data_IF_274525041308
#
_entry.id   IF_274525041308
#
_cell.length_a   1.000
_cell.length_b   1.000
_cell.length_c   1.000
_cell.angle_alpha   90.00
_cell.angle_beta   90.00
_cell.angle_gamma   90.00
#
_symmetry.space_group_name_H-M   'P 1'
#
loop_
_entity.id
_entity.type
_entity.pdbx_description
1 polymer ?
#
# COMPACT_ATOMS: atom_id res chain seq x y z
N UNK A 1 -15.67 52.34 43.74
CA UNK A 1 -14.70 51.22 44.06
C UNK A 1 -13.76 51.84 43.11
N UNK A 2 -12.56 50.99 43.53
CA UNK A 2 -10.89 51.78 43.43
C UNK A 2 -10.34 51.18 41.74
N UNK A 3 -10.07 52.11 41.02
CA UNK A 3 -8.71 51.94 40.00
C UNK A 3 -7.79 51.40 40.25
N UNK A 4 -7.25 50.75 39.17
CA UNK A 4 -5.72 51.17 38.45
C UNK A 4 -5.08 49.23 37.90
N UNK A 5 -4.68 50.61 36.68
CA UNK A 5 -4.10 49.60 35.82
C UNK A 5 -2.93 49.69 36.20
N UNK A 6 -1.58 48.86 36.39
CA UNK A 6 -0.28 49.03 36.08
C UNK A 6 0.67 47.99 35.30
N UNK A 7 1.36 48.53 34.98
CA UNK A 7 2.34 47.88 34.16
C UNK A 7 3.79 48.00 34.74
N UNK A 8 4.46 47.23 34.37
CA UNK A 8 6.17 46.71 34.43
C UNK A 8 6.29 45.84 34.97
N UNK A 9 7.90 45.31 34.65
CA UNK A 9 9.30 45.10 35.03
C UNK A 9 9.41 43.83 35.49
N UNK A 10 10.40 43.02 34.60
CA UNK A 10 11.22 41.92 34.36
C UNK A 10 12.16 41.38 36.02
N UNK A 11 12.15 40.49 36.41
CA UNK A 11 13.57 40.29 37.04
C UNK A 11 14.63 38.51 36.42
N UNK A 12 15.25 38.85 35.96
CA UNK A 12 16.00 37.53 35.76
C UNK A 12 16.56 36.75 37.06
N UNK A 13 16.16 35.81 37.33
CA UNK A 13 17.29 34.97 38.59
C UNK A 13 17.33 33.39 37.70
N UNK A 14 18.84 32.88 37.83
CA UNK A 14 19.24 31.88 37.38
C UNK A 14 18.49 30.89 37.76
N UNK A 15 18.58 29.34 37.05
CA UNK A 15 18.17 28.36 38.14
C UNK A 15 18.96 27.17 36.87
N UNK A 16 20.15 26.55 36.99
CA UNK A 16 20.74 25.23 36.11
C UNK A 16 20.19 24.51 36.71
N UNK A 17 19.99 23.11 36.04
CA UNK A 17 19.80 22.07 36.25
C UNK A 17 18.57 21.20 36.57
N UNK A 18 18.08 20.25 35.38
CA UNK A 18 17.49 19.22 35.38
C UNK A 18 17.01 18.51 34.27
N UNK A 19 17.68 17.91 33.30
CA UNK A 19 17.15 17.31 32.23
C UNK A 19 16.27 16.53 32.62
N UNK A 20 15.18 16.08 32.64
CA UNK A 20 14.69 14.84 32.68
C UNK A 20 14.64 14.18 31.51
N UNK A 21 14.86 13.05 31.17
CA UNK A 21 15.08 12.53 29.83
C UNK A 21 13.70 12.14 29.59
N UNK A 22 12.38 12.22 29.01
CA UNK A 22 11.55 11.80 28.93
C UNK A 22 11.37 10.10 27.61
N UNK A 23 11.13 9.30 28.47
CA UNK A 23 11.85 7.95 27.57
C UNK A 23 10.27 8.54 26.14
N UNK A 24 11.09 8.12 25.38
CA UNK A 24 10.19 7.72 23.94
C UNK A 24 10.01 6.48 24.05
N UNK A 25 8.80 5.90 24.24
CA UNK A 25 7.72 4.76 24.01
C UNK A 25 7.78 4.47 22.89
N UNK A 26 8.98 4.49 22.18
CA UNK A 26 8.17 3.60 20.78
C UNK A 26 7.89 1.93 20.89
N UNK A 27 6.42 2.82 19.97
CA UNK A 27 6.01 1.51 19.59
C UNK A 27 6.61 1.10 18.47
N UNK A 28 6.96 0.10 19.22
CA UNK A 28 8.31 -1.08 17.69
C UNK A 28 7.25 -1.28 16.95
N UNK A 29 7.35 -0.96 15.74
CA UNK A 29 6.96 -1.92 14.61
C UNK A 29 8.29 -2.20 14.08
N UNK A 30 8.40 -3.25 14.00
CA UNK A 30 9.74 -4.22 13.35
C UNK A 30 10.33 -3.89 11.96
N UNK A 31 10.14 -2.79 11.28
CA UNK A 31 10.98 -2.59 10.18
C UNK A 31 11.75 -2.04 9.77
N UNK A 32 13.62 -2.78 9.99
CA UNK A 32 14.65 -1.71 9.44
C UNK A 32 14.70 -1.77 8.20
N UNK A 33 14.72 -0.52 7.88
CA UNK A 33 15.14 0.02 6.56
C UNK A 33 16.57 0.17 5.98
N UNK A 34 17.43 -1.31 5.71
CA UNK A 34 18.34 -1.17 5.71
C UNK A 34 19.29 -0.49 4.67
N UNK A 35 20.87 0.28 5.57
CA UNK A 35 21.25 1.10 4.39
C UNK A 35 22.81 0.26 4.18
N UNK A 36 22.94 0.28 2.69
CA UNK A 36 23.64 -0.38 1.98
C UNK A 36 24.97 -0.83 2.39
N UNK A 37 25.54 -0.73 3.56
CA UNK A 37 26.70 -1.51 4.11
C UNK A 37 27.32 -2.09 5.19
N UNK A 38 25.62 -2.30 6.06
CA UNK A 38 25.79 -3.03 7.64
C UNK A 38 25.20 -4.30 7.37
N UNK A 39 26.02 -5.22 7.59
CA UNK A 39 25.66 -6.55 7.53
C UNK A 39 24.11 -6.69 8.52
N UNK A 40 23.07 -7.48 7.80
CA UNK A 40 21.94 -7.88 8.85
C UNK A 40 22.30 -8.43 10.09
N UNK A 41 21.71 -7.58 10.94
CA UNK A 41 21.32 -8.12 12.49
C UNK A 41 20.94 -9.89 12.47
N UNK A 42 21.47 -10.63 13.28
CA UNK A 42 21.02 -12.51 13.12
C UNK A 42 19.52 -12.20 13.79
N UNK A 43 18.81 -11.35 14.59
CA UNK A 43 17.65 -11.59 14.83
C UNK A 43 16.76 -10.80 13.81
N UNK A 44 16.90 -10.67 12.47
CA UNK A 44 16.17 -9.90 11.93
C UNK A 44 15.05 -10.94 10.99
N UNK A 45 13.94 -11.18 10.94
CA UNK A 45 13.35 -11.73 10.45
C UNK A 45 13.04 -11.95 9.24
N UNK A 46 13.28 -12.13 7.82
CA UNK A 46 13.06 -11.98 6.70
C UNK A 46 11.66 -11.92 6.54
N UNK A 47 11.42 -11.17 5.52
CA UNK A 47 9.79 -11.11 5.25
C UNK A 47 9.57 -12.21 4.65
N UNK A 48 8.54 -12.98 5.25
CA UNK A 48 7.78 -14.46 4.85
C UNK A 48 7.83 -14.50 3.46
N UNK A 49 8.50 -15.74 2.95
CA UNK A 49 8.66 -16.24 1.69
C UNK A 49 7.56 -16.88 1.22
N UNK A 50 6.21 -16.34 1.11
CA UNK A 50 5.22 -17.34 0.53
C UNK A 50 5.52 -17.92 -0.11
N UNK A 51 5.04 -19.10 -0.66
CA UNK A 51 4.91 -20.62 -1.21
C UNK A 51 4.62 -20.37 -2.52
N UNK A 52 5.27 -19.34 -2.87
CA UNK A 52 4.93 -18.97 -4.74
C UNK A 52 6.43 -18.47 -4.64
N UNK A 53 7.29 -18.75 -5.78
CA UNK A 53 8.88 -18.14 -5.76
C UNK A 53 8.69 -16.40 -5.66
N UNK A 54 9.53 -15.45 -5.37
CA UNK A 54 9.30 -14.54 -4.74
C UNK A 54 9.34 -13.55 -6.73
N UNK A 55 8.60 -12.61 -6.68
CA UNK A 55 8.76 -12.07 -7.78
C UNK A 55 9.90 -10.65 -7.41
N UNK A 56 10.92 -11.27 -9.20
CA UNK A 56 11.48 -9.92 -8.65
C UNK A 56 10.96 -8.25 -8.81
N UNK A 57 11.91 -7.66 -7.81
CA UNK A 57 11.41 -6.43 -7.49
C UNK A 57 9.46 -6.37 -6.62
N UNK A 58 9.02 -7.82 -5.90
CA UNK A 58 8.36 -7.37 -5.24
C UNK A 58 8.41 -6.31 -3.74
N UNK A 59 9.86 -6.85 -3.38
CA UNK A 59 10.17 -5.98 -2.29
C UNK A 59 9.69 -4.40 -2.42
N UNK A 60 10.39 -3.81 -3.40
CA UNK A 60 10.28 -2.75 -3.67
C UNK A 60 8.36 -2.42 -4.38
N UNK A 61 8.23 -3.02 -4.72
CA UNK A 61 6.57 -2.35 -5.57
C UNK A 61 5.87 -2.68 -4.07
N UNK A 62 5.97 -3.60 -3.32
CA UNK A 62 5.84 -3.64 -1.64
C UNK A 62 5.28 -2.35 -1.07
N UNK A 63 6.87 -1.57 -0.58
CA UNK A 63 7.43 -0.60 0.04
C UNK A 63 6.69 0.37 -0.80
N UNK A 64 7.38 0.55 -2.47
CA UNK A 64 5.99 1.39 -3.18
C UNK A 64 4.41 1.41 -2.56
N UNK A 65 3.88 0.45 -2.82
CA UNK A 65 2.33 0.36 -2.51
C UNK A 65 1.88 0.72 -0.69
N UNK A 66 2.71 0.70 0.01
CA UNK A 66 2.39 0.61 1.68
C UNK A 66 2.76 2.64 1.63
N UNK A 67 3.61 3.43 0.76
CA UNK A 67 4.11 4.63 0.87
C UNK A 67 2.52 5.16 0.07
N UNK A 68 1.78 4.74 -0.70
CA UNK A 68 0.39 5.43 -1.40
C UNK A 68 -0.70 5.51 -0.71
N UNK A 69 -0.61 4.36 0.38
CA UNK A 69 -2.10 4.06 1.41
C UNK A 69 -2.32 5.57 2.22
N UNK A 70 -3.00 6.16 1.86
CA UNK A 70 -3.74 7.44 2.24
C UNK A 70 -3.39 8.59 1.27
N UNK A 71 -3.08 8.52 -0.06
CA UNK A 71 -3.30 9.25 -0.86
C UNK A 71 -4.43 8.91 -2.16
N UNK A 72 -4.69 9.91 -2.96
CA UNK A 72 -5.66 10.22 -3.05
C UNK A 72 -5.67 10.52 -5.06
N UNK A 73 -6.44 10.78 -5.68
CA UNK A 73 -6.82 10.94 -7.23
C UNK A 73 -6.25 9.59 -8.43
N UNK A 74 -6.74 7.98 -7.47
CA UNK A 74 -6.83 7.03 -7.99
C UNK A 74 -8.25 7.02 -8.33
N UNK A 75 -9.65 7.67 -8.68
CA UNK A 75 -10.92 7.66 -8.94
C UNK A 75 -10.84 6.29 -10.09
N UNK A 76 -11.79 5.31 -9.88
CA UNK A 76 -11.63 5.03 -11.17
C UNK A 76 -10.10 4.01 -11.85
N UNK A 77 -9.50 4.31 -11.40
CA UNK A 77 -7.79 4.26 -12.14
C UNK A 77 -6.66 3.42 -11.45
N UNK A 78 -7.77 2.15 -10.74
CA UNK A 78 -6.75 0.84 -10.14
C UNK A 78 -5.58 0.22 -11.18
N UNK A 79 -6.27 0.31 -12.20
CA UNK A 79 -5.22 -0.56 -13.31
C UNK A 79 -3.61 0.45 -13.10
N UNK A 80 -3.60 1.81 -12.99
CA UNK A 80 -3.19 3.15 -12.76
C UNK A 80 -2.08 2.69 -11.72
N UNK A 81 -3.13 2.61 -10.27
CA UNK A 81 -2.64 2.51 -8.91
C UNK A 81 -1.55 1.08 -9.39
N UNK A 82 -2.24 -0.04 -10.09
CA UNK A 82 -0.98 -0.80 -9.84
C UNK A 82 0.11 -0.92 -10.61
N UNK A 83 0.09 0.10 -11.78
CA UNK A 83 1.14 0.25 -12.71
C UNK A 83 2.20 0.93 -11.55
N UNK A 84 1.66 2.14 -11.13
CA UNK A 84 2.17 2.86 -10.54
C UNK A 84 3.43 2.44 -9.26
N UNK A 85 2.57 1.64 -8.55
CA UNK A 85 3.13 0.63 -7.40
C UNK A 85 4.45 -0.25 -7.82
N UNK A 86 4.41 -0.96 -8.93
CA UNK A 86 5.28 -1.29 -9.95
C UNK A 86 6.57 -0.62 -10.79
N UNK A 87 6.39 0.96 -10.65
CA UNK A 87 7.52 1.75 -10.57
C UNK A 87 6.96 2.34 -12.22
N UNK A 88 6.07 2.14 -12.84
CA UNK A 88 5.65 2.08 -14.43
C UNK A 88 4.11 3.41 -14.47
N UNK A 89 4.09 4.38 -15.65
CA UNK A 89 3.78 5.48 -15.26
C UNK A 89 2.18 4.80 -15.89
N UNK A 90 1.81 4.01 -16.15
CA UNK A 90 0.43 3.49 -16.58
C UNK A 90 0.77 1.71 -16.89
N UNK A 91 -0.59 1.35 -17.11
CA UNK A 91 -0.52 -0.39 -16.92
C UNK A 91 -0.81 -0.92 -19.10
N UNK A 92 -1.01 0.08 -19.66
CA UNK A 92 -0.83 -0.26 -20.89
C UNK A 92 -2.21 -1.10 -21.79
N UNK A 93 -3.05 -1.25 -21.01
CA UNK A 93 -4.69 -1.72 -21.18
C UNK A 93 -5.28 -0.63 -20.77
N UNK A 94 -6.60 -0.89 -21.41
CA UNK A 94 -7.69 -0.25 -21.38
C UNK A 94 -8.32 -0.08 -20.10
N UNK A 95 -8.37 -1.47 -19.40
CA UNK A 95 -9.20 -2.24 -18.54
C UNK A 95 -8.44 -2.88 -17.85
N UNK A 96 -8.43 -3.30 -16.61
CA UNK A 96 -8.31 -4.63 -15.44
C UNK A 96 -8.76 -5.76 -16.05
N UNK A 97 -10.18 -5.74 -16.67
CA UNK A 97 -10.24 -6.46 -17.65
C UNK A 97 -9.59 -7.48 -18.68
N UNK A 98 -9.54 -6.24 -19.60
CA UNK A 98 -8.60 -6.51 -20.39
C UNK A 98 -6.91 -7.18 -20.01
N UNK A 99 -6.67 -6.74 -19.06
CA UNK A 99 -5.41 -7.40 -18.75
C UNK A 99 -5.18 -8.63 -18.22
N UNK A 100 -6.62 -8.93 -17.36
CA UNK A 100 -6.85 -10.50 -17.39
C UNK A 100 -7.07 -10.86 -18.22
N UNK A 101 -7.39 -10.97 -18.90
CA UNK A 101 -7.93 -11.62 -20.64
C UNK A 101 -6.31 -11.53 -20.95
N UNK A 102 -5.59 -10.98 -21.54
CA UNK A 102 -3.77 -11.00 -21.33
C UNK A 102 -3.23 -12.31 -21.16
N UNK A 103 -2.83 -12.04 -19.09
CA UNK A 103 -2.83 -12.95 -18.90
C UNK A 103 -2.97 -14.12 -18.94
N UNK A 104 -4.76 -14.76 -19.12
CA UNK A 104 -5.15 -15.60 -19.57
C UNK A 104 -4.57 -16.11 -20.85
N UNK A 105 -4.73 -15.44 -21.68
CA UNK A 105 -4.78 -15.82 -23.20
C UNK A 105 -2.87 -16.17 -23.02
N UNK A 106 -1.97 -15.43 -22.65
CA UNK A 106 -0.86 -15.82 -22.44
C UNK A 106 -0.10 -16.41 -21.12
N UNK A 107 -1.15 -17.12 -21.29
CA UNK A 107 -0.58 -18.43 -20.10
C UNK A 107 -0.11 -17.85 -18.95
N UNK A 108 0.43 -16.74 -18.48
CA UNK A 108 0.28 -15.91 -16.96
C UNK A 108 -0.54 -15.67 -16.08
N UNK A 109 -1.17 -16.47 -16.04
CA UNK A 109 -2.57 -16.24 -15.00
C UNK A 109 -2.66 -17.28 -14.67
N UNK A 110 -2.79 -17.26 -12.74
CA UNK A 110 -3.24 -18.42 -11.99
C UNK A 110 -4.98 -18.30 -12.02
N UNK A 111 -5.59 -18.72 -12.72
CA UNK A 111 -6.88 -18.85 -11.93
C UNK A 111 -7.70 -19.41 -11.13
N UNK A 112 -8.54 -18.57 -10.18
CA UNK A 112 -9.00 -18.91 -9.15
C UNK A 112 -8.09 -19.24 -7.93
N UNK A 113 -6.99 -19.33 -8.18
CA UNK A 113 -5.64 -19.57 -7.17
C UNK A 113 -5.85 -18.34 -5.83
N UNK A 114 -5.72 -18.65 -4.77
CA UNK A 114 -6.01 -17.92 -3.93
C UNK A 114 -4.60 -17.48 -2.84
N UNK A 115 -3.71 -18.40 -3.58
CA UNK A 115 -2.33 -17.81 -2.95
C UNK A 115 -1.25 -17.23 -3.56
N UNK A 116 -1.58 -15.38 -3.98
CA UNK A 116 -0.81 -14.75 -4.74
C UNK A 116 0.29 -14.97 -3.75
N UNK A 117 1.62 -14.67 -4.53
CA UNK A 117 3.05 -14.15 -3.83
C UNK A 117 2.73 -12.51 -3.83
N UNK A 118 3.67 -11.94 -2.78
CA UNK A 118 3.79 -10.77 -2.51
C UNK A 118 4.61 -9.83 -3.94
N UNK A 119 3.55 -8.89 -3.99
CA UNK A 119 3.82 -7.98 -5.45
C UNK A 119 2.51 -8.12 -6.58
N UNK A 120 2.02 -9.72 -6.83
CA UNK A 120 1.26 -9.81 -7.45
C UNK A 120 0.37 -9.12 -7.59
N UNK A 121 -0.37 -9.13 -8.98
CA UNK A 121 -1.40 -8.75 -9.46
C UNK A 121 -2.61 -9.33 -9.24
N UNK A 122 -3.70 -9.10 -8.30
CA UNK A 122 -5.08 -10.01 -8.20
C UNK A 122 -5.98 -9.04 -8.97
N UNK A 123 -7.11 -9.60 -9.36
CA UNK A 123 -8.02 -9.50 -10.16
C UNK A 123 -9.21 -9.84 -10.15
N UNK A 124 -10.23 -9.13 -10.32
CA UNK A 124 -11.22 -9.28 -10.05
C UNK A 124 -12.83 -8.96 -11.07
N UNK A 125 -13.80 -9.60 -11.50
CA UNK A 125 -15.21 -9.28 -12.08
C UNK A 125 -15.85 -8.61 -11.24
N UNK A 126 -16.23 -7.32 -11.72
CA UNK A 126 -17.15 -6.26 -10.69
C UNK A 126 -18.43 -6.01 -11.35
N UNK A 127 -18.78 -7.14 -12.33
CA UNK A 127 -20.02 -6.97 -13.12
C UNK A 127 -20.33 -5.70 -13.84
N UNK A 128 -19.50 -4.83 -14.35
CA UNK A 128 -19.00 -3.64 -15.53
C UNK A 128 -17.71 -4.44 -16.24
N UNK A 129 -17.72 -3.80 -17.39
CA UNK A 129 -16.48 -4.18 -18.19
C UNK A 129 -14.94 -4.27 -17.91
N UNK A 130 -14.91 -3.08 -17.32
CA UNK A 130 -13.40 -2.64 -16.95
C UNK A 130 -12.87 -3.90 -15.77
N UNK A 131 -13.91 -4.26 -14.91
CA UNK A 131 -13.15 -5.21 -13.83
C UNK A 131 -12.40 -4.51 -12.88
N UNK A 132 -11.49 -5.33 -11.98
CA UNK A 132 -10.57 -4.28 -10.93
C UNK A 132 -9.41 -5.25 -10.73
N UNK A 133 -8.19 -4.45 -10.64
CA UNK A 133 -7.24 -4.88 -10.04
C UNK A 133 -6.31 -4.21 -8.95
N UNK A 134 -5.79 -5.14 -7.84
CA UNK A 134 -4.84 -4.43 -6.56
C UNK A 134 -3.92 -5.50 -6.67
N UNK A 135 -2.82 -5.04 -5.86
CA UNK A 135 -1.61 -5.59 -5.57
C UNK A 135 -1.23 -5.89 -4.57
N UNK A 136 -1.26 -6.98 -4.15
CA UNK A 136 -1.18 -8.38 -3.07
C UNK A 136 0.05 -7.78 -2.53
N UNK A 137 -0.12 -7.61 -1.28
CA UNK A 137 1.17 -7.08 -0.16
C UNK A 137 2.00 -8.48 1.17
N UNK A 138 1.66 -9.30 0.82
CA UNK A 138 1.73 -10.20 1.47
C UNK A 138 0.26 -10.27 2.66
N UNK A 139 0.11 -11.53 3.46
CA UNK A 139 -0.45 -11.75 4.85
C UNK A 139 -1.80 -11.19 4.73
N UNK A 140 -2.73 -11.57 3.49
CA UNK A 140 -4.20 -11.76 3.21
C UNK A 140 -3.98 -10.01 3.10
N UNK A 141 -3.42 -9.11 2.96
CA UNK A 141 -3.87 -7.98 2.71
C UNK A 141 -3.59 -7.49 0.76
N UNK A 142 -3.96 -6.21 0.14
CA UNK A 142 -4.18 -5.35 -0.76
C UNK A 142 -3.59 -4.17 -0.85
N UNK A 143 -2.88 -3.89 -1.19
CA UNK A 143 -3.50 -2.37 -1.92
C UNK A 143 -4.29 -2.08 -3.14
N UNK A 144 -5.47 -1.40 -2.72
CA UNK A 144 -6.54 -0.96 -3.30
C UNK A 144 -6.78 0.35 -3.97
N UNK A 145 -7.12 1.42 -4.73
CA UNK A 145 -8.35 2.18 -4.82
C UNK A 145 -9.66 2.22 -4.81
N UNK A 146 -10.17 2.53 -4.36
CA UNK A 146 -12.00 3.45 -4.17
C UNK A 146 -12.80 2.57 -2.83
N UNK A 147 -12.10 1.31 -2.70
CA UNK A 147 -12.59 0.56 -1.60
C UNK A 147 -13.35 1.04 -0.38
N UNK A 148 -12.16 2.45 0.48
CA UNK A 148 -12.18 2.69 1.60
C UNK A 148 -12.80 4.79 1.21
N UNK A 149 -13.66 4.57 -0.01
CA UNK A 149 -13.71 6.07 -0.15
C UNK A 149 -15.07 5.87 0.75
N UNK A 150 -14.96 7.32 1.62
CA UNK A 150 -16.12 7.76 2.11
C UNK A 150 -17.24 8.57 1.35
N UNK A 151 -16.91 9.19 0.19
CA UNK A 151 -17.60 10.14 -0.92
C UNK A 151 -17.03 9.44 -1.60
N UNK A 152 -18.27 9.47 -3.21
CA UNK A 152 -17.74 9.06 -4.51
C UNK A 152 -16.87 9.86 -5.11
N UNK A 153 -15.79 9.72 -5.75
CA UNK A 153 -14.89 10.10 -6.85
C UNK A 153 -13.79 10.68 -6.13
N UNK A 154 -13.27 10.16 -4.79
CA UNK A 154 -11.86 10.77 -4.20
C UNK A 154 -10.94 9.66 -4.10
N UNK A 155 -10.88 8.64 -4.55
CA UNK A 155 -10.39 7.70 -5.40
C UNK A 155 -8.92 7.45 -3.95
N UNK A 156 -9.27 7.24 -2.69
CA UNK A 156 -8.36 7.32 -2.01
C UNK A 156 -7.56 6.02 -2.34
N UNK A 157 -6.40 5.44 -1.44
CA UNK A 157 -5.53 4.56 -1.65
C UNK A 157 -5.83 3.91 -0.41
N UNK A 158 -6.07 2.50 -0.36
CA UNK A 158 -6.10 1.80 0.87
C UNK A 158 -5.54 0.45 0.77
N UNK A 159 -5.08 0.21 2.56
CA UNK A 159 -4.73 -1.19 2.73
C UNK A 159 -6.12 -1.84 3.43
N UNK A 160 -6.15 -2.54 2.72
CA UNK A 160 -7.17 -3.96 3.24
C UNK A 160 -7.32 -5.10 3.22
N UNK A 161 -8.36 -5.70 4.14
CA UNK A 161 -7.82 -7.21 3.98
C UNK A 161 -8.63 -7.50 2.21
N UNK A 162 -7.87 -9.02 1.80
CA UNK A 162 -7.91 -8.96 0.43
C UNK A 162 -9.39 -9.76 0.08
N UNK A 163 -10.12 -10.55 1.25
CA UNK A 163 -11.42 -10.52 0.66
C UNK A 163 -12.83 -9.56 0.34
N UNK A 164 -12.08 -8.11 1.20
CA UNK A 164 -13.00 -6.99 1.33
C UNK A 164 -13.15 -6.47 -0.07
N UNK A 165 -12.62 -6.51 -1.09
CA UNK A 165 -13.06 -6.34 -2.58
C UNK A 165 -14.29 -6.92 -2.97
N UNK A 166 -14.63 -8.46 -2.60
CA UNK A 166 -15.53 -9.35 -2.45
C UNK A 166 -16.38 -9.26 -1.96
N UNK A 167 -16.89 -9.24 -0.28
CA UNK A 167 -18.06 -8.77 0.46
C UNK A 167 -18.14 -7.58 0.49
N UNK A 168 -17.86 -6.29 0.03
CA UNK A 168 -18.08 -5.27 -0.23
C UNK A 168 -19.09 -4.47 -1.57
N UNK A 169 -18.05 -5.14 -2.72
CA UNK A 169 -18.44 -5.18 -4.42
C UNK A 169 -19.03 -6.24 -4.35
N UNK A 170 -19.00 -7.70 -4.02
CA UNK A 170 -19.96 -8.25 -4.47
C UNK A 170 -19.13 -8.85 -6.04
N UNK A 171 -18.37 -8.79 -5.75
CA UNK A 171 -16.84 -8.60 -6.92
C UNK A 171 -16.92 -9.96 -7.00
N UNK A 172 -16.19 -10.65 -8.28
CA UNK A 172 -16.11 -11.91 -8.05
C UNK A 172 -14.27 -11.96 -8.52
N UNK A 173 -13.59 -12.98 -7.07
CA UNK A 173 -12.32 -13.00 -7.58
C UNK A 173 -11.94 -13.72 -8.97
N UNK A 174 -11.27 -13.71 -9.61
CA UNK A 174 -10.81 -13.96 -10.81
C UNK A 174 -9.41 -14.75 -10.61
N UNK A 175 -8.55 -14.41 -10.41
CA UNK A 175 -6.77 -15.10 -9.85
C UNK A 175 -5.96 -13.95 -9.52
N UNK A 176 -4.97 -14.48 -9.74
CA UNK A 176 -3.62 -13.53 -9.95
C UNK A 176 -2.58 -13.53 -10.88
N UNK A 177 -2.06 -12.82 -11.14
CA UNK A 177 -1.09 -13.25 -12.58
C UNK A 177 0.28 -12.16 -12.04
N UNK A 178 1.47 -12.46 -12.54
CA UNK A 178 2.69 -12.04 -12.73
C UNK A 178 2.31 -10.32 -13.18
N UNK A 179 3.48 -9.30 -12.67
CA UNK A 179 3.03 -7.96 -13.07
C UNK A 179 3.57 -7.09 -14.23
N UNK A 180 3.08 -7.90 -15.13
CA UNK A 180 3.12 -8.25 -16.66
C UNK A 180 2.16 -7.19 -17.06
N UNK A 181 3.22 -5.72 -17.45
CA UNK A 181 2.20 -4.80 -18.19
C UNK A 181 2.65 -4.53 -19.62
N UNK A 182 2.08 -3.29 -20.70
CA UNK A 182 2.23 -3.58 -22.03
C UNK A 182 3.15 -2.23 -22.34
N UNK A 183 3.73 -2.04 -23.02
CA UNK A 183 4.51 -1.54 -23.41
C UNK A 183 4.09 -0.48 -24.79
N UNK A 184 2.79 -0.79 -25.12
CA UNK A 184 1.60 -0.18 -26.01
C UNK A 184 1.26 1.34 -25.53
#
# INVERSE_FOLDING_TARGET
MIVKVTLAAALLAGGVGLMAPIALAASGTDTCAATPTSATPTDCKPPVRTRGGALPGADEAVARALRLVGSHGYYQLCARLAANIWGRPRAGYLSAAEQWHEMVTTNHAHPSDRQPPAGALVFWATGGPYGHVAVYVGNGRIVSNDIGDAVAGEGGVYLVDFGLIESQWGATYLGWASPIYSTT
#
